data_IF_603521246575
#
_entry.id   IF_603521246575
#
_cell.length_a   1.000
_cell.length_b   1.000
_cell.length_c   1.000
_cell.angle_alpha   90.00
_cell.angle_beta   90.00
_cell.angle_gamma   90.00
#
_symmetry.space_group_name_H-M   'P 1'
#
loop_
_entity.id
_entity.type
_entity.pdbx_description
1 polymer ?
#
# COMPACT_ATOMS: atom_id res chain seq x y z
N UNK A 1 9.36 4.84 -36.82
CA UNK A 1 8.18 4.08 -36.48
C UNK A 1 7.83 5.42 -35.31
N UNK A 2 6.51 6.02 -34.96
CA UNK A 2 6.40 6.69 -33.91
C UNK A 2 5.93 5.72 -32.28
N UNK A 3 6.83 5.57 -31.95
CA UNK A 3 6.18 5.14 -30.39
C UNK A 3 5.41 5.94 -29.33
N UNK A 4 4.06 6.59 -29.98
CA UNK A 4 3.30 7.27 -29.13
C UNK A 4 2.22 6.56 -28.84
N UNK A 5 2.17 6.44 -27.88
CA UNK A 5 0.67 6.64 -26.92
C UNK A 5 -0.32 5.17 -27.44
N UNK A 6 -0.31 3.91 -27.71
CA UNK A 6 -1.27 3.18 -27.79
C UNK A 6 -1.41 2.23 -26.72
N UNK A 7 -2.67 2.62 -25.77
CA UNK A 7 -3.62 1.88 -24.60
C UNK A 7 -2.21 0.39 -23.87
N UNK A 8 -1.27 0.47 -23.12
CA UNK A 8 -1.15 -0.69 -23.13
C UNK A 8 -1.70 -1.63 -22.31
N UNK A 9 -2.51 -2.64 -23.10
CA UNK A 9 -3.31 -3.63 -22.69
C UNK A 9 -2.63 -4.81 -21.53
N UNK A 10 -3.64 -4.99 -20.60
CA UNK A 10 -3.09 -6.13 -19.77
C UNK A 10 -1.90 -7.26 -20.64
N UNK A 11 -2.44 -7.76 -22.06
CA UNK A 11 -1.63 -8.30 -22.87
C UNK A 11 -0.18 -8.12 -23.02
N UNK A 12 -0.12 -6.76 -23.70
CA UNK A 12 1.39 -6.46 -23.50
C UNK A 12 1.85 -6.22 -22.37
N UNK A 13 1.30 -6.04 -21.70
CA UNK A 13 2.36 -6.26 -20.03
C UNK A 13 2.32 -7.35 -19.56
N UNK A 14 1.88 -8.79 -19.39
CA UNK A 14 1.63 -10.03 -19.27
C UNK A 14 3.04 -10.17 -20.18
N UNK A 15 3.61 -10.18 -21.55
CA UNK A 15 4.52 -10.50 -22.04
C UNK A 15 5.90 -9.32 -21.64
N UNK A 16 5.64 -8.10 -21.52
CA UNK A 16 6.68 -7.46 -20.85
C UNK A 16 7.17 -7.81 -19.85
N UNK A 17 6.25 -8.15 -19.03
CA UNK A 17 6.78 -8.59 -17.02
C UNK A 17 7.20 -9.74 -17.67
N UNK A 18 6.96 -10.88 -18.17
CA UNK A 18 7.70 -12.21 -18.78
C UNK A 18 8.71 -12.04 -18.91
N UNK A 19 9.21 -11.04 -20.30
CA UNK A 19 10.21 -11.15 -20.21
C UNK A 19 11.04 -10.22 -19.58
N UNK A 20 10.96 -9.30 -18.93
CA UNK A 20 11.57 -9.20 -17.74
C UNK A 20 12.19 -9.91 -16.57
N UNK A 21 11.23 -10.80 -16.51
CA UNK A 21 11.62 -11.73 -15.69
C UNK A 21 12.59 -12.65 -16.03
N UNK A 22 12.43 -13.17 -17.43
CA UNK A 22 13.16 -13.93 -18.27
C UNK A 22 12.70 -15.43 -18.04
N UNK A 23 11.26 -15.51 -17.90
CA UNK A 23 10.59 -16.67 -17.75
C UNK A 23 9.76 -17.42 -19.43
N UNK A 24 9.87 -18.04 -19.53
CA UNK A 24 9.03 -18.79 -20.80
C UNK A 24 7.88 -18.84 -20.38
N UNK A 25 6.70 -19.05 -21.56
CA UNK A 25 5.58 -19.01 -21.60
C UNK A 25 4.54 -20.40 -20.91
N UNK A 26 5.47 -21.35 -20.80
CA UNK A 26 5.36 -22.63 -20.21
C UNK A 26 5.40 -22.44 -18.75
N UNK A 27 7.09 -21.75 -18.27
CA UNK A 27 6.73 -21.69 -17.23
C UNK A 27 5.89 -20.80 -16.45
N UNK A 28 5.61 -19.61 -16.99
CA UNK A 28 4.33 -18.95 -16.63
C UNK A 28 2.84 -19.68 -16.08
N UNK A 29 2.75 -20.53 -17.54
CA UNK A 29 1.51 -21.36 -17.03
C UNK A 29 1.67 -22.45 -16.22
N UNK A 30 2.58 -22.89 -15.67
CA UNK A 30 2.71 -23.85 -14.48
C UNK A 30 2.70 -23.00 -13.41
N UNK A 31 3.79 -21.89 -12.87
CA UNK A 31 3.43 -20.84 -11.59
C UNK A 31 1.70 -20.53 -11.38
N UNK A 32 1.33 -19.99 -13.05
CA UNK A 32 -0.32 -19.71 -12.88
C UNK A 32 -1.41 -20.94 -11.85
N UNK A 33 -0.55 -22.42 -12.49
CA UNK A 33 -1.27 -23.74 -12.40
C UNK A 33 -1.09 -23.77 -10.50
N UNK A 34 0.23 -23.50 -10.33
CA UNK A 34 0.38 -23.73 -8.95
C UNK A 34 -0.09 -22.80 -8.01
N UNK A 35 -0.67 -21.37 -8.23
CA UNK A 35 -1.12 -20.53 -7.40
C UNK A 35 -2.66 -20.49 -7.59
N UNK A 36 -3.14 -20.73 -8.64
CA UNK A 36 -4.52 -21.32 -8.64
C UNK A 36 -5.47 -22.05 -8.59
N UNK A 37 -4.18 -23.33 -8.94
CA UNK A 37 -5.38 -24.90 -8.86
C UNK A 37 -5.92 -25.18 -10.01
N UNK A 38 -5.49 -24.06 -11.35
CA UNK A 38 -6.65 -24.49 -12.69
C UNK A 38 -4.76 -24.67 -13.54
N UNK A 39 -5.79 -25.75 -14.51
CA UNK A 39 -4.72 -26.17 -15.74
C UNK A 39 -4.43 -25.05 -16.74
N UNK A 40 -3.28 -24.26 -16.61
CA UNK A 40 -3.15 -22.86 -17.92
C UNK A 40 -2.13 -23.78 -18.64
N UNK A 41 -1.63 -23.89 -19.82
CA UNK A 41 -1.14 -24.50 -20.94
C UNK A 41 -0.26 -23.10 -21.56
N UNK A 42 1.03 -23.36 -22.14
CA UNK A 42 1.94 -22.11 -22.93
C UNK A 42 0.81 -21.69 -24.08
N UNK A 43 -0.28 -22.36 -24.90
CA UNK A 43 -1.09 -21.62 -25.56
C UNK A 43 -2.02 -20.49 -24.91
N UNK A 44 -2.64 -20.95 -23.76
CA UNK A 44 -3.59 -20.07 -23.23
C UNK A 44 -2.47 -18.84 -23.12
N UNK A 45 -1.78 -18.79 -22.20
CA UNK A 45 -0.79 -17.46 -21.96
C UNK A 45 -0.05 -16.82 -23.48
N UNK A 46 0.03 -17.56 -24.85
CA UNK A 46 0.48 -17.18 -25.86
C UNK A 46 -1.05 -16.18 -26.09
N UNK A 47 -1.78 -16.96 -26.24
CA UNK A 47 -3.15 -16.17 -26.62
C UNK A 47 -3.34 -15.03 -25.84
N UNK A 48 -3.23 -14.64 -24.43
CA UNK A 48 -3.38 -13.66 -23.26
C UNK A 48 -2.47 -12.83 -23.64
N UNK A 49 -0.99 -12.81 -24.17
CA UNK A 49 0.14 -12.11 -24.58
C UNK A 49 -0.31 -11.19 -26.06
N UNK A 50 -0.67 -12.15 -26.76
CA UNK A 50 -1.53 -11.18 -28.08
C UNK A 50 -3.14 -11.07 -28.16
N UNK A 51 -3.76 -11.02 -27.20
CA UNK A 51 -4.57 -10.26 -26.77
C UNK A 51 -6.05 -11.50 -27.62
N UNK A 52 -5.48 -12.34 -28.03
CA UNK A 52 -6.40 -13.32 -28.56
C UNK A 52 -7.42 -13.85 -27.90
N UNK A 53 -7.47 -14.26 -26.21
CA UNK A 53 -8.01 -14.50 -25.25
C UNK A 53 -8.00 -13.41 -24.44
N UNK A 54 -9.57 -13.34 -23.28
CA UNK A 54 -9.47 -12.44 -22.09
C UNK A 54 -8.70 -13.36 -21.19
N UNK A 55 -8.02 -12.61 -20.19
CA UNK A 55 -7.54 -13.00 -19.12
C UNK A 55 -8.58 -13.56 -18.06
N UNK A 56 -8.34 -14.51 -17.21
CA UNK A 56 -9.13 -14.89 -16.09
C UNK A 56 -9.32 -13.98 -15.02
N UNK A 57 -10.17 -13.51 -14.48
CA UNK A 57 -10.04 -12.33 -13.54
C UNK A 57 -8.71 -13.40 -12.17
N UNK A 58 -9.27 -14.71 -11.93
CA UNK A 58 -8.42 -15.22 -10.81
C UNK A 58 -7.11 -15.05 -10.74
N UNK A 59 -6.88 -15.32 -12.26
CA UNK A 59 -5.37 -15.27 -12.45
C UNK A 59 -4.95 -13.84 -12.34
N UNK A 60 -5.38 -12.31 -11.90
CA UNK A 60 -5.08 -11.20 -11.46
C UNK A 60 -4.13 -11.19 -10.78
N UNK A 61 -4.46 -11.55 -9.75
CA UNK A 61 -3.73 -11.68 -8.26
C UNK A 61 -2.21 -12.69 -8.25
N UNK A 62 -2.21 -13.53 -9.11
CA UNK A 62 -1.08 -14.75 -9.31
C UNK A 62 -0.18 -14.12 -10.23
N UNK A 63 -0.48 -13.44 -11.49
CA UNK A 63 0.16 -12.58 -12.49
C UNK A 63 1.09 -11.52 -11.63
N UNK A 64 0.05 -10.89 -10.40
CA UNK A 64 0.85 -9.71 -10.05
C UNK A 64 2.10 -10.73 -8.89
N UNK A 65 1.97 -11.43 -8.39
CA UNK A 65 2.44 -12.21 -7.37
C UNK A 65 4.06 -12.73 -8.09
N UNK A 66 3.49 -13.40 -9.25
CA UNK A 66 4.42 -13.91 -10.06
C UNK A 66 5.53 -13.13 -10.45
N UNK A 67 5.14 -11.90 -10.79
CA UNK A 67 5.58 -10.96 -11.67
C UNK A 67 6.86 -9.71 -10.30
N UNK A 68 5.70 -10.35 -9.28
CA UNK A 68 6.77 -9.11 -8.07
C UNK A 68 6.00 -7.73 -7.78
N UNK A 69 4.91 -7.63 -8.78
CA UNK A 69 4.35 -6.74 -8.75
C UNK A 69 2.91 -6.09 -8.20
N UNK A 70 2.06 -4.85 -8.16
CA UNK A 70 1.20 -4.96 -7.85
C UNK A 70 0.08 -4.92 -8.95
N UNK A 71 -1.44 -5.55 -8.31
CA UNK A 71 -2.43 -5.66 -9.34
C UNK A 71 -2.29 -4.44 -10.47
N UNK A 72 -2.53 -2.97 -9.68
CA UNK A 72 -2.54 -1.55 -10.42
C UNK A 72 -1.05 -1.69 -11.11
N UNK A 73 -0.12 -2.18 -10.92
CA UNK A 73 0.44 -2.13 -12.37
C UNK A 73 0.59 -3.12 -13.16
N UNK A 74 -0.02 -3.91 -12.86
CA UNK A 74 -0.62 -5.01 -14.30
C UNK A 74 -1.82 -3.80 -15.14
N UNK A 75 -2.68 -2.92 -14.64
CA UNK A 75 -3.57 -2.25 -15.35
C UNK A 75 -3.11 -0.95 -15.73
N UNK A 76 -2.51 -0.37 -14.78
CA UNK A 76 -1.73 1.16 -15.40
C UNK A 76 -0.10 1.55 -15.44
N UNK A 77 -0.32 1.81 -16.56
CA UNK A 77 1.37 2.78 -16.55
C UNK A 77 1.55 3.49 -15.13
N UNK A 78 2.99 3.50 -15.30
CA UNK A 78 3.88 4.28 -14.29
C UNK A 78 3.02 5.89 -14.50
N UNK A 79 2.98 6.13 -15.64
CA UNK A 79 2.03 7.88 -15.34
C UNK A 79 0.78 7.65 -15.36
N UNK A 80 0.18 6.71 -15.30
CA UNK A 80 -1.30 6.95 -14.65
C UNK A 80 -1.54 6.08 -13.90
N UNK A 81 -0.53 5.47 -13.10
CA UNK A 81 -0.40 5.19 -11.10
C UNK A 81 -0.04 6.32 -10.52
N UNK A 82 0.93 7.43 -11.18
CA UNK A 82 1.20 8.76 -10.74
C UNK A 82 -0.11 9.84 -10.87
N UNK A 83 -0.89 9.27 -11.16
CA UNK A 83 -2.29 10.10 -11.29
C UNK A 83 -3.42 9.72 -10.80
N UNK A 84 -3.69 8.20 -10.20
CA UNK A 84 -4.72 7.80 -9.42
C UNK A 84 -3.91 7.34 -7.71
N UNK A 85 -3.67 8.65 -6.59
CA UNK A 85 -3.81 8.55 -5.60
C UNK A 85 -2.22 7.88 -5.24
N UNK A 86 -1.91 8.93 -4.98
CA UNK A 86 -0.90 9.57 -4.17
C UNK A 86 -0.27 8.02 -3.35
N UNK A 87 0.65 7.25 -3.40
CA UNK A 87 1.26 6.54 -3.18
C UNK A 87 2.91 7.39 -3.07
N UNK A 88 2.15 8.43 -2.14
CA UNK A 88 3.47 9.36 -1.50
C UNK A 88 4.45 8.59 -0.52
N UNK A 89 4.35 7.49 0.01
CA UNK A 89 4.97 6.79 0.75
C UNK A 89 6.19 5.63 -0.48
N UNK A 90 5.52 4.97 -1.58
CA UNK A 90 6.13 4.15 -2.49
C UNK A 90 6.73 5.50 -3.63
N UNK A 91 6.31 6.66 -3.69
CA UNK A 91 7.14 7.64 -4.22
C UNK A 91 9.18 8.31 -3.64
N UNK A 92 8.25 8.41 -2.07
CA UNK A 92 9.54 8.72 -1.28
C UNK A 92 10.39 7.40 -1.19
N UNK A 93 9.97 6.40 -1.13
CA UNK A 93 10.79 5.21 -1.08
C UNK A 93 11.50 4.85 -2.47
N UNK A 94 10.94 5.07 -3.51
CA UNK A 94 11.79 5.49 -4.71
C UNK A 94 12.76 6.08 -4.85
N UNK A 95 12.26 7.43 -4.62
CA UNK A 95 13.13 8.91 -4.78
C UNK A 95 14.59 8.22 -3.43
N UNK A 96 14.23 7.78 -2.61
CA UNK A 96 15.51 7.46 -1.15
C UNK A 96 16.48 6.56 -2.08
N UNK A 97 15.88 5.78 -2.38
CA UNK A 97 16.43 3.95 -3.19
C UNK A 97 17.48 5.24 -4.24
N UNK A 98 17.12 5.59 -5.33
CA UNK A 98 17.68 6.88 -5.86
C UNK A 98 18.96 7.51 -5.06
N UNK A 99 18.66 7.99 -4.60
CA UNK A 99 19.14 9.56 -4.01
C UNK A 99 20.51 8.11 -3.14
N UNK A 100 19.99 6.80 -2.74
CA UNK A 100 20.97 6.41 -1.93
C UNK A 100 21.49 5.46 -2.89
N UNK A 101 21.68 5.51 -4.38
CA UNK A 101 22.97 4.46 -5.38
C UNK A 101 23.80 5.69 -5.88
N UNK A 102 23.30 6.81 -5.73
CA UNK A 102 23.75 7.79 -6.45
C UNK A 102 24.45 8.68 -5.73
N UNK A 103 24.16 9.10 -4.07
CA UNK A 103 24.85 9.70 -2.64
C UNK A 103 24.57 9.12 -1.97
N UNK A 104 24.97 7.97 -1.07
CA UNK A 104 24.91 7.46 -0.03
C UNK A 104 24.83 8.38 1.16
N UNK A 105 25.94 9.21 1.12
CA UNK A 105 26.19 9.89 1.86
C UNK A 105 25.31 11.15 2.95
N UNK A 106 24.50 11.76 1.63
CA UNK A 106 23.31 12.55 1.55
C UNK A 106 22.04 11.67 1.83
N UNK A 107 22.14 10.87 1.11
CA UNK A 107 20.72 9.59 1.68
C UNK A 107 21.09 9.36 3.36
N UNK A 108 22.09 9.10 3.73
CA UNK A 108 22.41 9.03 5.14
C UNK A 108 21.96 10.32 6.26
N UNK A 109 22.37 11.20 5.75
CA UNK A 109 21.85 12.60 6.71
C UNK A 109 20.59 12.85 6.36
N UNK A 110 20.08 12.92 5.33
CA UNK A 110 18.36 13.30 5.31
C UNK A 110 17.79 12.32 5.67
N UNK A 111 17.92 11.28 5.28
CA UNK A 111 17.37 9.80 6.43
C UNK A 111 17.28 9.86 8.50
N UNK A 112 18.83 10.49 8.29
CA UNK A 112 19.00 10.69 10.11
C UNK A 112 18.15 12.15 10.51
N UNK A 113 17.99 13.18 9.25
CA UNK A 113 16.88 14.09 10.11
C UNK A 113 15.88 13.77 9.97
N UNK A 114 14.93 12.85 9.24
CA UNK A 114 13.81 12.48 9.13
C UNK A 114 13.39 11.89 10.52
N UNK A 115 14.47 11.04 10.29
CA UNK A 115 14.36 10.23 12.23
C UNK A 115 14.39 11.01 13.42
N UNK A 116 15.07 11.82 13.39
CA UNK A 116 15.40 13.12 14.62
C UNK A 116 13.88 13.79 14.91
N UNK A 117 13.37 14.25 13.60
CA UNK A 117 12.19 15.34 13.74
C UNK A 117 10.79 14.18 14.03
N UNK A 118 10.63 12.85 13.56
CA UNK A 118 10.01 12.09 14.16
C UNK A 118 9.97 12.07 15.08
N UNK A 119 11.18 11.55 15.65
CA UNK A 119 11.44 11.26 17.49
C UNK A 119 10.44 12.70 18.16
N UNK A 120 11.15 13.60 17.86
CA UNK A 120 10.81 15.12 18.55
C UNK A 120 9.25 14.92 18.57
N UNK A 121 8.85 14.47 17.38
CA UNK A 121 7.34 14.75 16.92
C UNK A 121 6.25 13.95 18.26
N UNK A 122 7.06 12.52 17.84
CA UNK A 122 6.52 11.27 19.02
C UNK A 122 6.19 11.74 20.41
N UNK A 123 7.50 12.21 20.60
CA UNK A 123 7.88 12.98 21.90
C UNK A 123 6.81 14.26 22.57
N UNK A 124 6.50 15.08 21.80
CA UNK A 124 5.80 15.72 21.76
C UNK A 124 4.24 15.57 21.57
N UNK A 125 4.13 14.39 21.26
CA UNK A 125 2.01 13.80 21.20
C UNK A 125 2.42 12.85 22.70
N UNK A 126 3.68 12.64 22.82
CA UNK A 126 3.09 11.63 24.73
C UNK A 126 2.72 12.49 25.62
N UNK A 127 3.83 13.43 25.38
CA UNK A 127 3.44 14.58 26.17
C UNK A 127 1.80 15.16 26.27
N UNK A 128 1.43 15.60 25.36
CA UNK A 128 -0.01 16.00 24.73
C UNK A 128 -0.73 14.80 25.56
N UNK A 129 -0.46 13.67 25.09
CA UNK A 129 -1.69 12.46 25.68
C UNK A 129 -1.31 12.55 27.28
N UNK A 130 -0.20 12.50 27.75
CA UNK A 130 -0.39 12.35 29.43
C UNK A 130 -1.06 13.77 29.81
N UNK A 131 -0.75 15.06 29.35
CA UNK A 131 -1.52 16.06 29.67
C UNK A 131 -3.11 15.71 29.59
N UNK A 132 -3.48 15.16 28.23
CA UNK A 132 -5.00 14.63 28.01
C UNK A 132 -6.22 14.02 29.17
N UNK A 133 -4.97 12.79 29.42
CA UNK A 133 -5.12 11.59 30.57
C UNK A 133 -5.29 12.46 32.20
N UNK A 134 -4.23 13.37 31.94
CA UNK A 134 -4.59 13.59 33.83
C UNK A 134 -5.78 14.85 33.43
N UNK A 135 -6.06 15.45 32.77
CA UNK A 135 -7.37 16.31 32.66
C UNK A 135 -9.03 15.45 32.40
N UNK A 136 -8.44 14.16 31.66
CA UNK A 136 -9.90 13.32 31.94
C UNK A 136 -10.23 12.66 32.98
N UNK A 137 -8.69 12.28 33.85
CA UNK A 137 -9.59 12.03 35.05
C UNK A 137 -9.84 12.89 36.28
N UNK A 138 -9.00 14.26 35.94
CA UNK A 138 -9.95 15.34 36.75
C UNK A 138 -11.33 15.35 36.57
N UNK A 139 -11.36 15.81 35.40
CA UNK A 139 -13.07 15.39 34.94
C UNK A 139 -13.75 14.07 35.42
N UNK A 140 -13.23 13.33 35.74
CA UNK A 140 -13.95 11.53 36.03
C UNK A 140 -14.20 11.68 37.24
N UNK A 141 -13.52 12.20 38.10
CA UNK A 141 -13.61 12.38 39.82
C UNK A 141 -14.35 13.20 39.62
N UNK A 142 -14.76 14.77 39.07
CA UNK A 142 -15.78 15.35 39.13
C UNK A 142 -17.17 14.92 38.93
N UNK A 143 -16.75 14.51 38.02
CA UNK A 143 -18.35 13.60 37.36
C UNK A 143 -19.27 12.74 38.24
N UNK A 144 -18.01 12.07 38.87
CA UNK A 144 -18.51 10.94 40.05
C UNK A 144 -18.81 12.01 41.09
N UNK A 145 -18.54 13.03 41.43
CA UNK A 145 -19.32 13.73 42.69
C UNK A 145 -20.59 14.10 42.02
N UNK A 146 -20.70 14.75 40.88
CA UNK A 146 -21.92 15.10 40.54
C UNK A 146 -23.08 13.88 40.37
N UNK A 147 -22.54 13.02 40.22
CA UNK A 147 -23.64 11.58 40.24
C UNK A 147 -24.02 11.47 41.91
N UNK A 148 -23.16 11.35 42.55
CA UNK A 148 -23.29 10.84 44.08
C UNK A 148 -24.15 11.90 44.44
N UNK A 149 -23.96 13.54 44.20
CA UNK A 149 -24.65 14.42 44.75
C UNK A 149 -26.55 14.15 44.30
N UNK A 150 -26.71 13.94 42.93
CA UNK A 150 -27.69 13.90 42.20
C UNK A 150 -28.66 13.28 42.64
N UNK A 151 -27.97 11.75 43.16
CA UNK A 151 -28.72 11.16 43.89
C UNK A 151 -28.99 10.73 45.02
N UNK A 152 -28.47 11.93 45.86
CA UNK A 152 -28.72 12.47 47.36
C UNK A 152 -30.13 13.21 46.99
N UNK A 153 -29.88 14.37 46.50
CA UNK A 153 -31.14 15.23 45.91
C UNK A 153 -32.34 14.50 45.50
N UNK A 154 -31.79 13.52 44.93
CA UNK A 154 -33.53 12.99 44.14
C UNK A 154 -34.49 12.11 45.30
N UNK A 155 -33.17 11.61 45.93
CA UNK A 155 -33.97 11.24 47.23
C UNK A 155 -35.17 12.15 48.34
N UNK A 156 -34.36 13.31 48.36
CA UNK A 156 -34.94 14.22 49.19
C UNK A 156 -36.25 14.65 48.43
N UNK A 157 -36.34 14.49 47.44
CA UNK A 157 -37.37 15.45 46.56
C UNK A 157 -38.71 14.33 46.25
N UNK A 158 -38.27 13.06 47.46
CA UNK A 158 -39.48 12.05 47.01
C UNK A 158 -40.73 11.53 48.50
N UNK A 159 -39.52 12.40 49.21
CA UNK A 159 -40.46 12.73 50.58
C UNK A 159 -40.99 13.94 50.63
#
# INVERSE_FOLDING_TARGET
MNFNTIYATIAAKISYFRAQKKISQEELAQKIQELTGETCGKHAISRFENSRRKLPINYVPALAQIFGITTDELFFSANELKRTDKDQIGTQVADYRELATTNPKEAASKALEALLNAKKEVQALKEQLRKCKEELEKKSTKMKKYKEIAKSLSKLSKD
#
